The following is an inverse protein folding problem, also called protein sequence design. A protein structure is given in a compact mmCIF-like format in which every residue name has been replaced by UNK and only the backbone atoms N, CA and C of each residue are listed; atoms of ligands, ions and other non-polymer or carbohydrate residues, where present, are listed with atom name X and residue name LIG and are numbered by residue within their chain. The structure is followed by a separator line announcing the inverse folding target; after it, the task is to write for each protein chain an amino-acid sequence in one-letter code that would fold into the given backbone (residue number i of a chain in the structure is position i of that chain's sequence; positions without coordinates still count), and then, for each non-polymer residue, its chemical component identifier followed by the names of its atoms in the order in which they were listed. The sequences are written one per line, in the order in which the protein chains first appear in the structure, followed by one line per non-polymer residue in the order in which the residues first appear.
data_IF_236781306797
#
_entry.id   IF_236781306797
#
_cell.length_a   1.000
_cell.length_b   1.000
_cell.length_c   1.000
_cell.angle_alpha   90.00
_cell.angle_beta   90.00
_cell.angle_gamma   90.00
#
_symmetry.space_group_name_H-M   'P 1'
#
loop_
_entity.id
_entity.type
_entity.pdbx_description
1 polymer ?
#
# COMPACT_ATOMS: atom_id res chain seq x y z
N UNK A 1 55.61 48.50 11.46
CA UNK A 1 55.69 47.80 9.43
C UNK A 1 55.11 46.14 9.81
N UNK A 2 54.43 46.17 8.57
CA UNK A 2 53.83 44.95 8.38
C UNK A 2 52.52 44.79 9.13
N UNK A 3 51.19 45.29 8.63
CA UNK A 3 50.21 44.32 8.25
C UNK A 3 49.67 43.23 8.26
N UNK A 4 49.28 42.34 9.26
CA UNK A 4 48.45 41.18 8.70
C UNK A 4 46.80 41.05 7.90
N UNK A 5 47.11 40.78 7.13
CA UNK A 5 46.26 40.73 5.93
C UNK A 5 45.21 39.51 6.28
N UNK A 6 43.79 39.64 6.79
CA UNK A 6 43.37 38.53 6.72
C UNK A 6 42.82 37.76 5.28
N UNK A 7 43.06 36.71 5.23
CA UNK A 7 42.48 35.59 3.71
C UNK A 7 41.13 35.41 4.19
N UNK A 8 40.44 35.74 3.02
CA UNK A 8 39.10 35.19 3.05
C UNK A 8 38.79 33.92 2.98
N UNK A 9 37.46 33.44 3.08
CA UNK A 9 37.36 32.29 3.11
C UNK A 9 36.88 31.87 1.69
N UNK A 10 37.35 30.66 1.17
CA UNK A 10 37.32 29.98 0.19
C UNK A 10 35.77 29.51 0.02
N UNK A 11 34.79 30.21 -0.91
CA UNK A 11 33.04 29.67 -1.10
C UNK A 11 33.63 28.89 -1.87
N UNK A 12 33.20 27.76 -2.18
CA UNK A 12 33.44 26.95 -2.84
C UNK A 12 31.26 26.98 -3.10
N UNK A 13 31.08 26.90 -4.62
CA UNK A 13 29.79 26.74 -4.75
C UNK A 13 29.00 25.72 -4.84
N UNK A 14 28.02 25.25 -3.87
CA UNK A 14 27.48 24.03 -4.27
C UNK A 14 27.04 24.10 -5.35
N UNK A 15 27.35 23.42 -6.36
CA UNK A 15 26.43 23.65 -7.71
C UNK A 15 25.51 22.46 -7.44
N UNK A 16 23.98 23.02 -7.21
CA UNK A 16 22.56 22.35 -7.01
C UNK A 16 22.80 21.49 -8.65
N UNK A 17 23.04 20.48 -8.41
CA UNK A 17 22.22 19.47 -9.74
C UNK A 17 20.96 19.87 -9.76
N UNK A 18 20.11 20.24 -10.74
CA UNK A 18 19.09 19.99 -11.25
C UNK A 18 18.93 18.45 -11.75
N UNK A 19 17.77 18.33 -10.87
CA UNK A 19 17.60 16.95 -11.33
C UNK A 19 17.28 17.09 -13.21
N UNK A 20 17.63 16.74 -14.30
CA UNK A 20 17.76 16.57 -15.32
C UNK A 20 16.86 15.59 -15.61
N UNK A 21 15.33 15.56 -15.11
CA UNK A 21 14.22 14.83 -15.04
C UNK A 21 13.31 15.66 -16.39
N UNK A 22 13.30 15.37 -17.30
CA UNK A 22 12.63 15.66 -18.17
C UNK A 22 11.08 15.19 -18.05
N UNK A 23 9.98 16.11 -18.14
CA UNK A 23 8.79 15.06 -18.17
C UNK A 23 8.64 14.66 -19.53
N UNK A 24 8.67 13.19 -19.57
CA UNK A 24 8.25 12.43 -20.59
C UNK A 24 6.81 12.77 -20.95
N UNK A 25 6.12 14.03 -21.98
CA UNK A 25 5.20 13.78 -22.58
C UNK A 25 5.21 12.67 -23.23
N UNK A 26 4.03 12.06 -22.66
CA UNK A 26 3.73 10.74 -23.54
C UNK A 26 2.97 11.46 -25.40
N UNK A 27 3.74 11.26 -26.35
CA UNK A 27 3.69 11.11 -27.38
C UNK A 27 2.79 9.73 -27.74
N UNK A 28 0.98 9.77 -27.88
CA UNK A 28 0.81 8.68 -28.12
C UNK A 28 -0.02 8.46 -26.54
N UNK A 29 -1.31 9.20 -26.78
CA UNK A 29 -2.50 8.35 -26.15
C UNK A 29 -1.96 6.50 -25.91
N UNK A 30 -1.97 6.73 -24.60
CA UNK A 30 -2.27 5.09 -24.26
C UNK A 30 -2.89 4.05 -24.93
N UNK A 31 -2.98 3.44 -25.60
CA UNK A 31 -4.29 2.29 -25.60
C UNK A 31 -4.68 1.82 -24.73
N UNK A 32 -5.91 1.62 -23.94
CA UNK A 32 -6.10 1.20 -23.12
C UNK A 32 -6.07 -0.15 -22.91
N UNK A 33 -5.10 -0.68 -22.05
CA UNK A 33 -4.60 -1.97 -21.62
C UNK A 33 -5.74 -2.81 -22.09
N UNK A 34 -5.51 -3.91 -23.26
CA UNK A 34 -6.34 -5.12 -23.53
C UNK A 34 -6.36 -5.97 -22.53
N UNK A 35 -7.34 -5.18 -21.63
CA UNK A 35 -8.15 -6.66 -20.55
C UNK A 35 -9.03 -7.24 -21.73
N UNK A 36 -9.22 -8.71 -21.79
CA UNK A 36 -10.35 -9.70 -22.74
C UNK A 36 -11.45 -8.90 -22.07
N UNK A 37 -12.01 -8.07 -22.86
CA UNK A 37 -13.09 -7.63 -22.49
C UNK A 37 -14.51 -8.56 -21.82
N UNK A 38 -14.84 -9.73 -22.27
CA UNK A 38 -15.28 -11.01 -21.45
C UNK A 38 -14.40 -12.00 -21.25
N UNK A 39 -14.95 -12.71 -19.98
CA UNK A 39 -14.84 -13.91 -20.18
C UNK A 39 -16.24 -15.00 -20.35
N UNK A 40 -15.57 -15.26 -21.82
CA UNK A 40 -16.78 -15.30 -22.78
C UNK A 40 -16.96 -17.11 -23.16
N UNK A 41 -17.56 -17.94 -21.72
CA UNK A 41 -17.95 -19.11 -22.06
C UNK A 41 -16.54 -20.23 -21.86
N UNK A 42 -16.50 -21.05 -23.02
CA UNK A 42 -15.17 -21.85 -23.30
C UNK A 42 -13.53 -21.15 -23.84
N UNK A 43 -14.07 -19.67 -24.20
CA UNK A 43 -12.77 -19.04 -24.74
C UNK A 43 -11.59 -18.56 -23.88
N UNK A 44 -10.27 -19.11 -23.73
CA UNK A 44 -9.17 -18.50 -23.16
C UNK A 44 -9.11 -17.33 -23.17
N UNK A 45 -8.49 -16.54 -21.91
CA UNK A 45 -8.44 -15.52 -21.45
C UNK A 45 -7.00 -15.52 -21.21
N UNK A 46 -6.60 -13.73 -20.90
CA UNK A 46 -5.19 -13.78 -20.34
C UNK A 46 -5.13 -13.96 -19.11
N UNK A 47 -3.84 -14.15 -18.71
CA UNK A 47 -3.66 -14.43 -17.09
C UNK A 47 -3.85 -13.06 -16.45
N UNK A 48 -3.73 -12.13 -16.68
CA UNK A 48 -3.90 -11.33 -16.14
C UNK A 48 -5.57 -10.69 -15.36
N UNK A 49 -6.94 -11.24 -16.29
CA UNK A 49 -7.47 -11.41 -16.58
C UNK A 49 -8.47 -12.34 -15.28
N UNK A 50 -7.65 -13.60 -15.21
CA UNK A 50 -7.97 -14.65 -14.58
C UNK A 50 -7.91 -14.21 -13.13
N UNK A 51 -6.26 -13.65 -12.99
CA UNK A 51 -5.67 -13.37 -11.87
C UNK A 51 -6.78 -11.97 -11.02
N UNK A 52 -7.25 -11.51 -11.86
CA UNK A 52 -8.15 -10.08 -11.53
C UNK A 52 -9.34 -10.83 -10.96
N UNK A 53 -10.21 -11.70 -11.87
CA UNK A 53 -11.71 -12.60 -11.72
C UNK A 53 -11.42 -13.24 -10.11
N UNK A 54 -10.27 -13.83 -9.90
CA UNK A 54 -10.02 -14.77 -8.82
C UNK A 54 -10.12 -14.61 -7.68
N UNK A 55 -9.26 -12.84 -7.24
CA UNK A 55 -9.06 -12.24 -6.34
C UNK A 55 -9.92 -11.38 -6.18
N UNK A 56 -10.36 -10.60 -6.93
CA UNK A 56 -11.00 -9.03 -6.98
C UNK A 56 -13.03 -9.27 -7.48
N UNK A 57 -13.28 -10.52 -7.81
CA UNK A 57 -14.58 -10.58 -8.31
C UNK A 57 -15.74 -10.28 -7.14
N UNK A 58 -16.51 -9.51 -7.20
CA UNK A 58 -17.47 -9.06 -6.08
C UNK A 58 -18.24 -10.34 -5.49
N UNK A 59 -18.31 -11.16 -6.09
CA UNK A 59 -19.37 -12.17 -5.30
C UNK A 59 -18.28 -13.59 -5.39
N UNK A 60 -17.19 -13.98 -5.86
CA UNK A 60 -16.23 -15.40 -6.26
C UNK A 60 -15.44 -14.93 -6.10
N UNK A 61 -14.34 -13.76 -6.18
CA UNK A 61 -13.08 -13.08 -6.17
C UNK A 61 -12.60 -13.21 -4.14
N UNK A 62 -11.62 -14.11 -4.14
CA UNK A 62 -10.69 -14.54 -2.66
C UNK A 62 -11.14 -13.36 -1.64
N UNK A 63 -10.77 -12.40 -2.04
CA UNK A 63 -11.07 -10.83 -1.00
C UNK A 63 -12.74 -10.85 -0.47
N UNK A 64 -13.77 -11.12 -1.56
CA UNK A 64 -15.11 -11.07 -1.37
C UNK A 64 -15.24 -11.93 -0.58
N UNK A 65 -15.46 -13.54 -0.72
CA UNK A 65 -15.85 -14.50 -0.04
C UNK A 65 -15.10 -14.80 1.31
N UNK A 66 -14.15 -14.65 1.46
CA UNK A 66 -13.50 -15.02 2.80
C UNK A 66 -13.74 -13.94 3.86
N UNK A 67 -14.58 -13.93 4.72
CA UNK A 67 -14.15 -13.11 6.03
C UNK A 67 -13.37 -13.44 6.62
N UNK A 68 -12.11 -12.61 6.82
CA UNK A 68 -11.35 -12.62 7.74
C UNK A 68 -10.11 -13.17 6.76
N UNK A 69 -9.93 -12.85 5.02
CA UNK A 69 -8.59 -13.08 4.06
C UNK A 69 -7.62 -12.25 4.57
N UNK A 70 -7.77 -11.58 5.50
CA UNK A 70 -6.91 -10.11 6.01
C UNK A 70 -6.50 -11.23 7.79
N UNK A 71 -5.17 -11.81 8.14
CA UNK A 71 -5.17 -12.56 9.73
C UNK A 71 -5.10 -10.66 11.03
N UNK A 72 -6.06 -10.74 11.80
CA UNK A 72 -6.13 -9.72 12.35
C UNK A 72 -5.75 -10.37 13.93
N UNK A 73 -4.21 -9.66 14.63
CA UNK A 73 -3.76 -10.29 16.22
C UNK A 73 -4.91 -9.22 16.92
N UNK A 74 -5.98 -9.82 17.81
CA UNK A 74 -6.08 -9.52 19.34
C UNK A 74 -5.47 -7.96 20.00
N UNK A 75 -3.92 -8.56 19.77
CA UNK A 75 -3.25 -8.41 20.88
C UNK A 75 -1.80 -7.96 20.24
N UNK A 76 -0.89 -6.72 20.66
CA UNK A 76 0.52 -6.98 20.11
C UNK A 76 1.60 -7.86 20.50
N UNK A 77 2.54 -8.46 19.79
CA UNK A 77 3.57 -9.62 20.53
C UNK A 77 4.25 -8.98 21.57
N UNK A 78 4.31 -9.53 22.65
CA UNK A 78 5.14 -8.91 23.47
C UNK A 78 6.42 -9.51 23.18
N UNK A 79 7.57 -8.94 22.50
CA UNK A 79 9.06 -9.21 22.03
C UNK A 79 9.72 -9.11 23.25
N UNK A 80 9.40 -8.06 23.94
CA UNK A 80 10.33 -8.25 25.41
C UNK A 80 10.05 -9.59 25.81
N UNK A 81 9.28 -10.43 26.07
CA UNK A 81 8.98 -11.54 26.34
C UNK A 81 9.41 -12.85 25.95
N UNK A 82 10.09 -12.33 25.04
CA UNK A 82 10.11 -13.70 23.99
C UNK A 82 11.74 -13.87 24.20
N UNK A 83 12.49 -15.16 24.53
CA UNK A 83 13.81 -15.36 24.56
C UNK A 83 14.85 -15.36 23.26
N UNK A 84 13.72 -14.85 22.19
CA UNK A 84 14.80 -14.64 20.67
C UNK A 84 14.16 -15.68 19.84
N UNK A 85 14.55 -15.57 18.51
CA UNK A 85 14.00 -16.50 17.17
C UNK A 85 13.63 -17.60 17.29
N UNK A 86 13.77 -18.85 18.36
CA UNK A 86 13.23 -20.14 18.63
C UNK A 86 11.28 -19.95 19.06
N UNK A 87 12.02 -19.00 19.85
CA UNK A 87 10.71 -18.52 21.38
C UNK A 87 9.48 -17.49 20.25
N UNK A 88 9.84 -17.12 19.35
CA UNK A 88 8.67 -16.13 18.94
C UNK A 88 8.19 -17.29 17.54
N UNK A 89 9.09 -18.14 16.79
CA UNK A 89 8.57 -19.12 16.04
C UNK A 89 7.81 -19.98 16.51
N UNK A 90 7.99 -20.54 17.91
CA UNK A 90 6.76 -21.02 18.31
C UNK A 90 5.83 -20.65 19.03
N UNK A 91 5.48 -19.25 19.07
CA UNK A 91 4.59 -18.38 19.53
C UNK A 91 4.13 -18.08 18.04
N UNK A 92 4.40 -17.66 17.10
CA UNK A 92 3.91 -17.88 15.51
C UNK A 92 2.91 -19.11 15.52
N UNK A 93 3.68 -20.24 15.43
CA UNK A 93 3.20 -21.42 14.95
C UNK A 93 1.80 -21.69 15.87
N UNK A 94 2.02 -21.27 17.27
CA UNK A 94 0.58 -21.36 18.04
C UNK A 94 0.11 -20.36 17.56
N UNK A 95 0.03 -19.29 16.98
CA UNK A 95 -1.13 -18.77 16.82
C UNK A 95 -1.74 -19.00 15.17
N UNK A 96 -0.82 -19.38 14.28
CA UNK A 96 -1.64 -20.02 13.20
C UNK A 96 -2.27 -21.25 13.45
N UNK A 97 -2.17 -22.03 14.28
CA UNK A 97 -2.83 -23.30 14.50
C UNK A 97 -4.36 -22.58 15.46
N UNK A 98 -4.20 -21.44 16.33
CA UNK A 98 -5.46 -21.22 16.71
C UNK A 98 -6.19 -20.72 16.02
N UNK A 99 -5.94 -20.01 15.05
CA UNK A 99 -6.71 -19.42 13.92
C UNK A 99 -7.06 -19.50 12.46
N UNK A 100 -8.04 -19.79 12.24
CA UNK A 100 -8.19 -20.15 10.45
C UNK A 100 -8.09 -18.93 9.78
N UNK A 101 -6.89 -18.45 9.55
CA UNK A 101 -6.22 -17.58 8.53
C UNK A 101 -5.13 -17.99 7.83
N UNK A 102 -5.11 -17.62 6.72
CA UNK A 102 -3.95 -17.64 5.68
C UNK A 102 -2.86 -16.88 6.03
N UNK A 103 -2.82 -15.86 6.36
CA UNK A 103 -1.58 -15.20 6.72
C UNK A 103 -1.73 -14.31 7.55
N UNK A 104 -0.72 -13.72 8.72
CA UNK A 104 -0.44 -12.41 9.23
C UNK A 104 0.13 -11.54 8.37
N UNK A 105 0.19 -10.19 7.80
CA UNK A 105 0.84 -9.53 7.80
C UNK A 105 1.64 -8.69 8.64
N UNK A 106 2.97 -8.01 7.87
CA UNK A 106 3.86 -7.24 8.66
C UNK A 106 3.14 -6.31 9.47
N UNK A 107 2.13 -5.69 9.15
CA UNK A 107 1.53 -4.65 9.78
C UNK A 107 0.75 -5.21 11.17
N UNK A 108 0.55 -6.51 11.47
CA UNK A 108 -0.57 -7.23 12.16
C UNK A 108 0.84 -7.77 13.22
N UNK A 109 1.80 -8.51 12.47
CA UNK A 109 2.28 -9.09 13.80
C UNK A 109 3.62 -8.19 14.25
N UNK A 110 3.98 -6.78 13.83
CA UNK A 110 4.51 -6.06 14.23
C UNK A 110 4.10 -4.69 15.20
N UNK A 111 2.86 -4.65 14.93
CA UNK A 111 2.07 -3.91 15.66
C UNK A 111 2.15 -3.52 16.99
N UNK A 112 2.45 -2.19 17.25
CA UNK A 112 2.09 -1.06 16.43
C UNK A 112 3.52 -0.63 15.84
N UNK A 113 4.83 -0.84 15.88
CA UNK A 113 6.18 -1.11 15.33
C UNK A 113 6.11 -0.63 14.04
N UNK A 114 5.88 -1.29 13.48
CA UNK A 114 5.53 -0.93 11.88
C UNK A 114 5.26 -0.04 11.76
N UNK A 115 3.66 0.60 12.05
CA UNK A 115 3.02 1.64 11.59
C UNK A 115 3.83 2.64 12.81
N UNK A 116 4.92 3.13 13.63
CA UNK A 116 5.28 3.98 14.10
C UNK A 116 6.49 4.16 13.17
N UNK A 117 6.97 3.13 12.70
CA UNK A 117 8.19 3.46 11.74
C UNK A 117 8.15 3.74 10.22
N UNK A 118 6.81 3.86 9.70
CA UNK A 118 6.15 4.80 8.94
C UNK A 118 5.89 5.83 9.23
N UNK A 119 4.83 5.83 10.51
CA UNK A 119 4.95 7.50 10.95
C UNK A 119 5.64 8.20 10.84
N UNK A 120 7.19 7.71 11.41
CA UNK A 120 8.22 8.58 11.71
C UNK A 120 9.12 8.73 10.06
N UNK A 121 8.86 7.91 9.39
CA UNK A 121 9.34 8.20 8.12
C UNK A 121 8.64 9.22 7.36
N UNK A 122 7.02 9.29 7.89
CA UNK A 122 6.38 10.88 7.57
C UNK A 122 6.83 12.06 7.86
N UNK A 123 7.12 12.05 9.59
CA UNK A 123 7.08 12.94 10.15
C UNK A 123 8.36 13.61 9.42
N UNK A 124 9.18 12.74 9.35
CA UNK A 124 10.89 13.03 8.87
C UNK A 124 10.68 14.02 7.63
N UNK A 125 10.21 13.44 6.18
CA UNK A 125 9.83 13.99 4.79
C UNK A 125 9.10 14.51 4.16
N UNK A 126 7.68 14.81 5.26
CA UNK A 126 6.72 15.47 4.30
C UNK A 126 6.80 16.88 4.49
N UNK A 127 6.38 17.48 4.04
CA UNK A 127 6.35 19.17 4.14
C UNK A 127 5.25 19.59 5.23
N UNK A 128 5.40 19.34 6.08
CA UNK A 128 4.52 19.87 7.43
C UNK A 128 4.52 21.43 7.71
N UNK A 129 4.60 22.42 6.73
CA UNK A 129 3.98 23.52 6.29
C UNK A 129 2.81 23.38 5.58
N UNK A 130 2.81 22.53 5.30
CA UNK A 130 1.33 22.20 4.57
C UNK A 130 0.24 21.39 5.15
N UNK A 131 -1.39 20.62 5.67
CA UNK A 131 -1.75 20.35 5.96
C UNK A 131 -1.13 18.37 4.92
N UNK A 132 -0.81 17.55 6.27
CA UNK A 132 -0.37 16.19 5.71
C UNK A 132 -1.47 15.54 5.05
N UNK A 133 -1.19 15.27 4.00
CA UNK A 133 -2.58 14.01 3.27
C UNK A 133 -1.93 13.06 3.34
N UNK A 134 -2.65 11.81 3.06
CA UNK A 134 -2.11 10.63 3.42
C UNK A 134 -3.28 9.55 2.31
N UNK A 135 -2.56 8.89 1.29
CA UNK A 135 -3.86 7.94 0.88
C UNK A 135 -2.86 6.45 1.38
N UNK A 136 -3.91 5.11 1.65
CA UNK A 136 -3.38 4.18 1.53
C UNK A 136 -4.08 3.27 0.57
N UNK A 137 -3.57 2.76 0.11
CA UNK A 137 -3.95 1.96 -0.93
C UNK A 137 -4.69 0.27 -0.39
N UNK A 138 -5.34 -0.19 -0.44
CA UNK A 138 -5.65 -1.68 0.50
C UNK A 138 -5.08 -1.80 1.58
N UNK A 139 -5.56 -0.70 2.54
CA UNK A 139 -5.45 -0.70 4.06
C UNK A 139 -5.30 -1.74 4.77
N UNK A 140 -6.26 -3.32 4.25
CA UNK A 140 -6.17 -4.04 5.31
C UNK A 140 -7.37 -3.84 6.20
N UNK A 141 -6.57 -4.45 7.22
CA UNK A 141 -7.75 -3.82 8.86
C UNK A 141 -7.70 -3.34 8.96
N UNK A 142 -7.07 -2.12 8.61
CA UNK A 142 -6.81 -0.49 8.81
C UNK A 142 -6.04 -0.36 10.29
N UNK A 143 -5.35 -1.53 10.73
CA UNK A 143 -4.25 -1.55 11.56
C UNK A 143 -2.99 -0.42 11.77
N UNK A 144 -2.76 -0.46 10.29
CA UNK A 144 -1.99 0.57 9.63
C UNK A 144 -2.02 2.00 9.86
N UNK A 145 -3.05 2.40 9.63
CA UNK A 145 -3.79 3.68 9.23
C UNK A 145 -3.97 4.45 10.63
N UNK A 146 -4.86 3.31 11.92
CA UNK A 146 -4.79 3.21 13.10
C UNK A 146 -3.44 3.57 13.69
N UNK A 147 -2.61 3.10 13.64
CA UNK A 147 -1.09 3.33 14.20
C UNK A 147 -0.40 4.43 14.10
N UNK A 148 -0.65 4.74 13.08
CA UNK A 148 0.24 6.12 12.17
C UNK A 148 -0.72 7.00 13.03
N UNK A 149 -1.74 7.43 12.88
CA UNK A 149 -2.34 8.48 13.24
C UNK A 149 -2.46 8.23 15.25
N UNK A 150 -2.29 7.26 15.81
CA UNK A 150 -2.23 7.21 17.07
C UNK A 150 -1.19 7.75 17.25
N UNK A 151 0.40 7.78 16.57
CA UNK A 151 1.79 8.10 16.62
C UNK A 151 2.12 9.26 16.14
N UNK A 152 1.32 10.07 15.19
CA UNK A 152 1.16 11.27 14.82
C UNK A 152 0.83 12.25 15.63
N UNK A 153 -0.67 11.75 16.15
CA UNK A 153 -1.34 12.21 17.72
C UNK A 153 -0.87 12.68 18.95
N UNK A 154 0.35 11.84 19.28
CA UNK A 154 1.32 11.57 20.28
C UNK A 154 2.37 12.36 20.21
N UNK A 155 3.01 12.40 18.93
CA UNK A 155 4.58 12.64 18.67
C UNK A 155 4.82 13.87 17.71
N UNK A 156 3.45 14.13 17.28
CA UNK A 156 3.55 15.34 16.23
C UNK A 156 2.99 16.91 16.67
N UNK A 157 3.38 18.06 16.56
CA UNK A 157 2.94 18.99 16.73
C UNK A 157 1.66 19.24 16.63
N UNK A 158 0.44 19.76 17.50
CA UNK A 158 -1.01 19.19 17.60
C UNK A 158 -1.54 19.82 16.43
N UNK A 159 -0.62 21.35 15.57
CA UNK A 159 -1.54 21.28 13.82
C UNK A 159 -0.92 20.60 13.31
N UNK A 160 -0.10 19.79 13.71
CA UNK A 160 -0.11 18.10 12.26
C UNK A 160 -1.57 17.21 12.08
N UNK A 161 -1.80 16.61 13.19
CA UNK A 161 -2.74 16.21 13.76
C UNK A 161 -4.06 16.60 12.93
N UNK A 162 -4.26 17.69 13.93
CA UNK A 162 -5.72 18.35 13.83
C UNK A 162 -5.99 18.80 12.36
N UNK A 163 -4.62 19.06 11.15
CA UNK A 163 -5.16 19.46 10.04
C UNK A 163 -4.48 18.12 8.98
N UNK A 164 -4.37 17.00 9.24
CA UNK A 164 -4.59 15.83 8.51
C UNK A 164 -5.23 15.07 8.12
N UNK A 165 -5.64 14.38 6.31
CA UNK A 165 -6.42 14.21 6.17
C UNK A 165 -5.62 12.58 5.84
N UNK A 166 -6.75 11.00 6.14
CA UNK A 166 -5.85 10.04 5.94
C UNK A 166 -7.42 9.80 5.33
N UNK A 167 -6.76 8.81 3.90
CA UNK A 167 -7.92 8.22 2.97
C UNK A 167 -7.33 6.66 2.65
N UNK A 168 -8.02 6.03 2.84
CA UNK A 168 -8.02 4.52 2.75
C UNK A 168 -8.68 4.46 1.46
N UNK A 169 -8.20 3.05 0.07
CA UNK A 169 -8.78 3.46 -0.66
C UNK A 169 -8.97 1.81 -0.63
N UNK A 170 -9.93 1.22 -0.87
CA UNK A 170 -10.26 -0.11 -0.37
C UNK A 170 -11.11 -0.76 -1.18
N UNK A 171 -11.10 -1.84 -1.73
CA UNK A 171 -12.35 -2.67 -3.44
C UNK A 171 -13.19 -3.60 -2.54
N UNK A 172 -12.86 -4.02 -1.26
CA UNK A 172 -13.61 -4.86 -0.91
C UNK A 172 -14.08 -4.03 0.80
N UNK A 173 -15.69 -4.64 0.48
CA UNK A 173 -16.18 -3.45 1.15
C UNK A 173 -16.21 -4.25 2.63
N UNK A 174 -16.14 -5.39 2.97
CA UNK A 174 -15.93 -5.78 4.64
C UNK A 174 -14.61 -5.53 4.95
N UNK A 175 -13.65 -5.14 4.35
CA UNK A 175 -12.54 -4.32 4.95
C UNK A 175 -12.78 -2.86 4.74
N UNK A 176 -13.46 -2.65 3.94
CA UNK A 176 -13.57 -1.03 3.86
C UNK A 176 -14.08 -0.82 5.30
N UNK A 177 -15.31 -1.60 5.81
CA UNK A 177 -16.13 -1.66 6.82
C UNK A 177 -15.75 -1.72 7.88
N UNK A 178 -14.58 -2.95 7.87
CA UNK A 178 -13.53 -3.33 9.01
C UNK A 178 -12.62 -2.00 9.45
N UNK A 179 -11.76 -1.56 8.16
CA UNK A 179 -11.39 -0.30 8.48
C UNK A 179 -11.50 0.81 9.54
N UNK A 180 -13.32 1.19 9.31
CA UNK A 180 -13.78 2.27 9.90
C UNK A 180 -14.14 2.03 11.49
N UNK A 181 -14.69 0.49 11.50
CA UNK A 181 -14.96 0.12 12.41
C UNK A 181 -13.29 0.26 13.62
N UNK A 182 -12.27 -0.40 12.99
CA UNK A 182 -10.46 -0.36 13.70
C UNK A 182 -9.81 0.92 14.34
N UNK A 183 -10.23 2.05 12.97
CA UNK A 183 -9.72 3.38 13.47
C UNK A 183 -10.77 4.41 14.33
N UNK A 184 -11.85 3.84 14.12
CA UNK A 184 -13.12 4.13 14.95
C UNK A 184 -12.98 3.99 16.14
N UNK A 185 -12.46 3.50 16.81
CA UNK A 185 -11.62 2.83 18.23
C UNK A 185 -11.53 4.54 18.98
N UNK A 186 -10.27 4.90 18.41
CA UNK A 186 -10.33 6.54 18.60
C UNK A 186 -10.99 7.52 17.93
N UNK A 187 -11.92 7.98 18.70
CA UNK A 187 -13.30 8.69 18.18
C UNK A 187 -12.33 10.18 17.65
N UNK A 188 -11.30 10.45 18.12
CA UNK A 188 -10.66 12.12 17.12
C UNK A 188 -9.95 11.59 15.79
N UNK A 189 -10.13 10.20 15.65
CA UNK A 189 -10.02 10.05 13.78
C UNK A 189 -10.73 9.88 13.28
N UNK A 190 -11.78 9.86 13.62
CA UNK A 190 -13.09 9.95 12.85
C UNK A 190 -13.41 10.97 11.84
N UNK A 191 -12.68 12.16 12.16
CA UNK A 191 -13.04 13.48 11.65
C UNK A 191 -12.00 13.60 10.51
N UNK A 192 -10.58 12.36 10.39
CA UNK A 192 -9.56 12.97 9.80
C UNK A 192 -9.15 11.68 9.15
N UNK A 193 -9.90 10.81 8.90
CA UNK A 193 -9.99 9.09 8.32
C UNK A 193 -11.17 9.40 7.69
N UNK A 194 -11.51 8.74 6.28
CA UNK A 194 -12.58 7.98 5.92
C UNK A 194 -11.60 6.76 4.74
N UNK A 195 -12.42 5.59 4.20
CA UNK A 195 -12.36 4.78 3.25
C UNK A 195 -13.30 5.28 1.79
N UNK A 196 -13.08 5.23 0.82
CA UNK A 196 -13.30 5.23 -0.07
C UNK A 196 -13.24 3.68 -0.93
N UNK A 197 -15.01 3.16 -1.14
CA UNK A 197 -14.49 1.77 -1.50
C UNK A 197 -14.87 1.79 -2.82
N UNK A 198 -13.53 1.83 -3.55
CA UNK A 198 -13.15 1.87 -5.44
C UNK A 198 -12.12 1.05 -5.53
N UNK A 199 -12.38 0.81 -6.60
CA UNK A 199 -10.77 -0.02 -6.83
C UNK A 199 -9.54 1.42 -7.24
N UNK A 200 -8.48 0.98 -6.79
CA UNK A 200 -7.40 2.22 -7.03
C UNK A 200 -7.06 1.98 -8.54
N UNK A 201 -7.06 0.96 -9.13
CA UNK A 201 -6.91 0.98 -10.73
C UNK A 201 -7.63 1.46 -11.86
N UNK A 202 -8.66 1.83 -10.85
CA UNK A 202 -9.77 2.43 -11.65
C UNK A 202 -9.56 3.71 -12.11
N UNK A 203 -9.34 4.50 -13.30
CA UNK A 203 -8.94 6.23 -13.32
C UNK A 203 -9.90 6.96 -13.20
N UNK A 204 -10.97 6.69 -13.38
CA UNK A 204 -12.43 7.39 -13.27
C UNK A 204 -12.82 7.56 -12.11
N UNK A 205 -12.07 6.76 -10.82
CA UNK A 205 -12.44 7.20 -9.62
C UNK A 205 -11.61 8.12 -9.17
N UNK A 206 -10.20 8.52 -9.79
CA UNK A 206 -9.49 9.63 -9.56
C UNK A 206 -9.98 10.94 -10.23
N UNK A 207 -10.03 12.06 -9.52
CA UNK A 207 -10.79 13.07 -10.04
C UNK A 207 -9.45 13.95 -10.90
N UNK A 208 -9.78 15.10 -10.91
CA UNK A 208 -8.65 15.84 -11.30
C UNK A 208 -7.22 15.87 -10.33
N UNK A 209 -5.78 16.14 -10.57
CA UNK A 209 -4.58 16.34 -10.42
C UNK A 209 -4.54 17.37 -9.52
N UNK A 210 -4.19 17.01 -8.10
CA UNK A 210 -4.49 17.85 -6.96
C UNK A 210 -2.54 18.12 -7.09
N UNK A 211 -2.24 19.05 -6.71
CA UNK A 211 -1.03 19.56 -6.38
C UNK A 211 -0.59 19.62 -5.03
N UNK A 212 -1.38 19.18 -3.94
CA UNK A 212 -1.03 19.11 -2.56
C UNK A 212 0.18 18.00 -2.48
N UNK A 213 1.23 17.79 -1.91
CA UNK A 213 1.84 17.04 -1.63
C UNK A 213 1.44 16.08 -0.65
N UNK A 214 1.38 14.65 -0.99
CA UNK A 214 0.94 13.48 -0.23
C UNK A 214 1.65 12.29 0.44
N UNK A 215 1.42 11.34 0.92
CA UNK A 215 1.67 10.44 0.83
C UNK A 215 1.35 9.34 -0.01
N UNK A 216 1.49 8.22 -0.29
CA UNK A 216 0.82 7.29 -0.75
C UNK A 216 1.66 5.69 -0.49
N UNK A 217 0.90 4.97 0.72
CA UNK A 217 1.58 3.59 1.61
C UNK A 217 0.54 2.75 0.93
N UNK A 218 1.38 1.74 0.11
CA UNK A 218 0.84 0.78 -0.50
C UNK A 218 1.71 -0.78 0.22
N UNK A 219 1.11 -1.68 1.21
CA UNK A 219 1.78 -2.93 1.59
C UNK A 219 0.74 -3.98 1.59
N UNK A 220 1.88 -4.72 0.93
CA UNK A 220 1.26 -5.84 0.11
C UNK A 220 0.14 -5.99 -1.00
N UNK A 221 0.61 -4.80 -1.66
CA UNK A 221 -0.76 -4.43 -2.89
C UNK A 221 -0.31 -4.93 -3.94
N UNK A 222 1.22 -4.67 -3.96
CA UNK A 222 1.66 -4.77 -5.63
C UNK A 222 1.96 -6.61 -6.15
N UNK A 223 1.83 -7.35 -5.21
CA UNK A 223 2.18 -8.39 -5.57
C UNK A 223 0.38 -9.34 -5.33
N UNK A 224 -0.52 -8.78 -5.16
CA UNK A 224 -1.72 -9.24 -5.44
C UNK A 224 -2.56 -8.80 -6.67
N UNK A 225 -2.00 -7.61 -7.61
CA UNK A 225 -1.95 -6.71 -9.02
C UNK A 225 -1.89 -8.02 -10.35
N UNK A 226 -3.51 -8.01 -10.46
CA UNK A 226 -3.16 -8.89 -12.02
C UNK A 226 -2.43 -8.43 -12.78
N UNK A 227 -1.55 -9.39 -13.41
CA UNK A 227 0.04 -9.46 -14.41
C UNK A 227 -0.28 -10.17 -15.33
N UNK A 228 0.37 -10.00 -16.44
CA UNK A 228 0.58 -11.11 -17.64
C UNK A 228 1.96 -11.75 -17.24
N UNK A 229 1.55 -13.63 -18.02
CA UNK A 229 2.53 -13.95 -18.29
C UNK A 229 3.11 -14.13 -19.28
N UNK A 230 4.13 -14.03 -19.56
CA UNK A 230 5.06 -14.29 -20.81
C UNK A 230 5.48 -15.53 -21.10
N UNK A 231 5.97 -15.75 -22.05
CA UNK A 231 6.29 -17.39 -22.83
C UNK A 231 7.34 -17.24 -23.67
N UNK A 232 8.84 -16.83 -23.68
CA UNK A 232 9.19 -17.54 -24.89
C UNK A 232 10.06 -18.84 -24.76
N UNK A 233 10.11 -20.00 -26.12
CA UNK A 233 10.64 -20.89 -26.35
C UNK A 233 12.15 -20.71 -25.89
N UNK A 234 12.69 -19.98 -26.52
CA UNK A 234 14.50 -19.71 -26.69
C UNK A 234 14.33 -18.32 -26.19
N UNK A 235 15.58 -17.72 -25.97
CA UNK A 235 16.36 -16.33 -25.70
C UNK A 235 16.28 -15.16 -26.91
N UNK A 236 15.86 -16.40 -28.52
CA UNK A 236 16.04 -15.63 -29.83
C UNK A 236 14.38 -15.84 -30.02
N UNK A 237 13.66 -16.45 -29.63
CA UNK A 237 12.50 -16.33 -29.89
C UNK A 237 11.67 -15.27 -29.49
N UNK A 238 10.47 -14.56 -30.33
CA UNK A 238 9.68 -13.70 -29.78
C UNK A 238 8.69 -13.98 -28.83
N UNK A 239 8.42 -13.30 -27.01
CA UNK A 239 7.61 -13.36 -26.65
C UNK A 239 6.35 -13.12 -26.74
N UNK A 240 5.71 -14.29 -26.32
CA UNK A 240 4.45 -14.64 -26.47
C UNK A 240 3.67 -14.43 -25.08
N UNK A 241 2.01 -14.08 -25.10
CA UNK A 241 0.87 -13.83 -24.28
C UNK A 241 0.68 -15.25 -23.52
N UNK A 242 0.51 -15.72 -22.51
CA UNK A 242 0.26 -16.89 -22.00
C UNK A 242 -1.51 -16.65 -21.61
N UNK A 243 -2.39 -17.16 -21.77
CA UNK A 243 -3.40 -17.14 -21.97
C UNK A 243 -3.99 -18.86 -20.83
N UNK A 244 -5.26 -19.05 -20.12
CA UNK A 244 -6.05 -19.89 -19.52
C UNK A 244 -6.90 -20.36 -20.07
N UNK A 245 -7.20 -21.47 -20.65
CA UNK A 245 -8.28 -22.17 -21.27
C UNK A 245 -8.75 -23.35 -19.99
N UNK A 246 -9.79 -23.23 -20.24
CA UNK A 246 -11.01 -24.42 -19.59
C UNK A 246 -10.72 -25.70 -20.25
N UNK A 247 -10.24 -27.05 -19.01
CA UNK A 247 -10.11 -28.02 -20.11
C UNK A 247 -11.59 -28.32 -19.82
N UNK A 248 -11.80 -29.33 -20.82
CA UNK A 248 -13.25 -30.12 -20.56
C UNK A 248 -12.59 -31.34 -20.19
N UNK A 249 -13.39 -31.78 -18.97
CA UNK A 249 -13.19 -33.10 -18.81
C UNK A 249 -12.77 -33.88 -19.24
N UNK A 250 -11.93 -35.23 -19.39
CA UNK A 250 -12.19 -36.45 -20.06
C UNK A 250 -12.51 -37.29 -19.02
#
# INVERSE_FOLDING_TARGET
MATRLLSPARYVPLLFRSPKVASFQPFAHPSPPFFSTHIVGDSPILVRDFIHSALYDPSHGYFSQRSGSVGLLERSIRFNQLAGRKAYMQYLDNIYKQNDVSWFTPVELFKPWYAHGIAEAILRTANLSVPLKIYEIGGGSGTCAKGIMDYIMLNAPTRVYNNMTYISVEISPSLAKKQIETVGEVRSHLSKYRVEHRDAAHRSGWGDVEQQPCWVIMLEVLDNLPHDLVYSENQVSPWMEVWVEKQQAR
#
